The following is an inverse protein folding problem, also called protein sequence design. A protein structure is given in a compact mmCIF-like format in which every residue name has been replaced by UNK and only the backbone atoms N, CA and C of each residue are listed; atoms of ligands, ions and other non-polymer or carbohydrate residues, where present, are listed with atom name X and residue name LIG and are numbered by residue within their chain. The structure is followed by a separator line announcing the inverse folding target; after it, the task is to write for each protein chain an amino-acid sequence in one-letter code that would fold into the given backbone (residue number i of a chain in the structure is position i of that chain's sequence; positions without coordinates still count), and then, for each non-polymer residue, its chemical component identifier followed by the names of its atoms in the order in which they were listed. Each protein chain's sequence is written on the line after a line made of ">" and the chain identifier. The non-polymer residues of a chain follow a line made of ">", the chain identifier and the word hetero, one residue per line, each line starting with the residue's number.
data_IF_705964355694
#
_entry.id   IF_705964355694
#
_cell.length_a   1.000
_cell.length_b   1.000
_cell.length_c   1.000
_cell.angle_alpha   90.00
_cell.angle_beta   90.00
_cell.angle_gamma   90.00
#
_symmetry.space_group_name_H-M   'P 1'
#
loop_
_entity.id
_entity.type
_entity.pdbx_description
1 polymer ?
#
# COMPACT_ATOMS: atom_id res chain seq x y z
N UNK A 1 -82.76 -18.62 -21.46
CA UNK A 1 -81.62 -18.71 -21.27
C UNK A 1 -80.86 -16.98 -22.15
N UNK A 2 -80.59 -16.35 -21.05
CA UNK A 2 -80.91 -14.45 -21.27
C UNK A 2 -79.58 -14.03 -21.62
N UNK A 3 -79.39 -13.55 -22.88
CA UNK A 3 -78.40 -12.03 -22.96
C UNK A 3 -79.53 -11.15 -23.14
N UNK A 4 -79.23 -10.15 -22.22
CA UNK A 4 -79.93 -8.73 -22.43
C UNK A 4 -78.56 -7.67 -21.83
N UNK A 5 -79.08 -6.79 -22.50
CA UNK A 5 -77.59 -5.46 -22.09
C UNK A 5 -78.00 -4.77 -20.74
N UNK A 6 -76.63 -4.07 -19.80
CA UNK A 6 -77.44 -2.89 -19.41
C UNK A 6 -76.03 -2.14 -19.26
N UNK A 7 -76.11 -1.30 -19.60
CA UNK A 7 -74.93 0.02 -19.52
C UNK A 7 -75.66 0.85 -18.50
N UNK A 8 -74.40 1.16 -17.30
CA UNK A 8 -74.85 2.41 -16.75
C UNK A 8 -73.13 2.94 -16.22
N UNK A 9 -73.28 4.31 -16.74
CA UNK A 9 -72.21 5.15 -16.21
C UNK A 9 -72.52 5.46 -14.78
N UNK A 10 -70.99 5.76 -13.72
CA UNK A 10 -71.12 6.75 -13.31
C UNK A 10 -70.02 6.85 -12.39
N UNK A 11 -69.21 8.09 -12.07
CA UNK A 11 -68.33 7.94 -10.71
C UNK A 11 -66.62 8.79 -10.98
N UNK A 12 -66.98 10.08 -11.55
CA UNK A 12 -66.04 11.51 -11.28
C UNK A 12 -66.62 12.28 -9.97
N UNK A 13 -65.36 11.98 -9.35
CA UNK A 13 -65.61 13.05 -8.01
C UNK A 13 -63.70 12.99 -7.72
N UNK A 14 -63.37 14.21 -8.16
CA UNK A 14 -61.78 14.45 -7.33
C UNK A 14 -62.11 15.14 -6.30
N UNK A 15 -61.18 14.93 -5.44
CA UNK A 15 -60.50 15.99 -4.52
C UNK A 15 -59.26 14.90 -3.93
N UNK A 16 -58.03 15.99 -3.96
CA UNK A 16 -57.16 16.45 -3.59
C UNK A 16 -56.12 15.92 -2.17
N UNK A 17 -55.20 15.13 -2.05
CA UNK A 17 -54.18 15.75 -1.71
C UNK A 17 -52.67 14.67 -1.04
N UNK A 18 -51.43 15.52 -1.21
CA UNK A 18 -49.99 14.73 -0.53
C UNK A 18 -50.00 13.35 -0.35
N UNK A 19 -48.55 13.63 -1.58
CA UNK A 19 -48.05 12.28 -1.89
C UNK A 19 -46.45 12.99 -1.76
N UNK A 20 -45.77 12.54 -0.88
CA UNK A 20 -44.44 13.09 -0.62
C UNK A 20 -43.14 13.06 -2.39
N UNK A 21 -42.18 14.14 -2.35
CA UNK A 21 -41.20 13.69 -3.33
C UNK A 21 -39.92 12.09 -3.08
N UNK A 22 -39.95 11.24 -3.39
CA UNK A 22 -39.02 9.84 -3.66
C UNK A 22 -37.90 10.49 -4.77
N UNK A 23 -36.40 10.86 -4.12
CA UNK A 23 -35.57 10.79 -5.37
C UNK A 23 -34.87 9.77 -6.20
N UNK A 24 -35.67 9.40 -7.37
CA UNK A 24 -35.72 8.83 -8.17
C UNK A 24 -34.09 8.24 -8.73
N UNK A 25 -33.69 7.18 -7.91
CA UNK A 25 -32.81 6.45 -8.50
C UNK A 25 -32.86 6.41 -10.31
N UNK A 26 -31.94 7.64 -11.02
CA UNK A 26 -31.34 7.09 -12.27
C UNK A 26 -30.98 6.05 -13.09
N UNK A 27 -30.98 5.14 -12.84
CA UNK A 27 -30.67 3.89 -13.73
C UNK A 27 -30.47 4.15 -15.11
N UNK A 28 -29.53 5.04 -15.38
CA UNK A 28 -29.20 5.42 -17.01
C UNK A 28 -28.70 4.61 -17.79
N UNK A 29 -29.68 4.33 -19.05
CA UNK A 29 -29.19 3.14 -19.89
C UNK A 29 -28.01 3.69 -20.34
N UNK A 30 -27.77 2.61 -21.80
CA UNK A 30 -26.19 2.68 -21.99
C UNK A 30 -25.91 3.64 -22.39
N UNK A 31 -24.94 4.00 -22.33
CA UNK A 31 -24.47 5.59 -23.08
C UNK A 31 -24.43 5.27 -24.58
N UNK A 32 -24.64 6.10 -25.15
CA UNK A 32 -24.63 6.04 -26.75
C UNK A 32 -24.13 7.25 -27.23
N UNK A 33 -22.80 7.18 -28.13
CA UNK A 33 -22.01 8.36 -28.24
C UNK A 33 -22.99 9.28 -29.42
N UNK A 34 -23.92 8.44 -30.02
CA UNK A 34 -25.06 9.46 -30.90
C UNK A 34 -26.61 8.52 -31.24
N UNK A 35 -27.20 9.61 -30.52
CA UNK A 35 -28.50 9.01 -30.74
C UNK A 35 -29.12 8.53 -31.69
N UNK A 36 -30.31 7.57 -31.66
CA UNK A 36 -30.73 6.53 -32.66
C UNK A 36 -30.62 7.33 -34.40
N UNK A 37 -31.13 8.35 -34.33
CA UNK A 37 -31.21 9.56 -35.56
C UNK A 37 -30.47 10.72 -35.61
N UNK A 38 -29.13 11.05 -34.69
CA UNK A 38 -28.48 12.03 -34.59
C UNK A 38 -26.94 12.10 -36.18
N UNK A 39 -27.40 12.82 -36.69
CA UNK A 39 -26.12 13.36 -38.05
C UNK A 39 -25.02 13.68 -37.46
N UNK A 40 -23.92 12.62 -37.34
CA UNK A 40 -22.73 13.50 -36.88
C UNK A 40 -22.33 14.08 -37.90
N UNK A 41 -22.43 14.78 -39.13
CA UNK A 41 -22.37 16.14 -39.90
C UNK A 41 -23.19 17.59 -39.37
N UNK A 42 -23.91 17.04 -38.84
CA UNK A 42 -24.69 18.40 -38.03
C UNK A 42 -23.84 18.75 -37.10
N UNK A 43 -23.44 20.28 -36.87
CA UNK A 43 -22.40 20.97 -36.40
C UNK A 43 -22.94 21.57 -35.12
N UNK A 44 -24.26 21.31 -34.53
CA UNK A 44 -25.05 21.57 -33.48
C UNK A 44 -24.75 20.16 -32.01
N UNK A 45 -23.98 18.89 -32.96
CA UNK A 45 -24.17 18.19 -32.21
C UNK A 45 -23.50 17.94 -30.98
N UNK A 46 -22.88 18.18 -30.12
CA UNK A 46 -22.05 18.31 -29.39
C UNK A 46 -21.49 16.37 -29.07
N UNK A 47 -21.16 15.56 -30.15
CA UNK A 47 -20.76 14.15 -29.93
C UNK A 47 -19.09 14.58 -29.44
N UNK A 48 -18.15 15.34 -29.70
CA UNK A 48 -16.91 15.22 -28.68
C UNK A 48 -17.03 15.25 -27.47
N UNK A 49 -18.32 15.64 -26.48
CA UNK A 49 -19.02 15.62 -25.15
C UNK A 49 -18.96 14.93 -24.87
N UNK A 50 -19.85 13.84 -26.05
CA UNK A 50 -20.27 12.58 -25.20
C UNK A 50 -18.95 11.28 -25.42
N UNK A 51 -18.15 11.41 -26.25
CA UNK A 51 -16.83 10.77 -26.23
C UNK A 51 -16.18 11.07 -25.21
N UNK A 52 -15.68 12.39 -24.88
CA UNK A 52 -14.77 12.91 -23.61
C UNK A 52 -15.99 12.20 -22.18
N UNK A 53 -17.20 12.14 -21.97
CA UNK A 53 -17.87 11.60 -21.10
C UNK A 53 -17.97 10.09 -21.08
N UNK A 54 -17.83 9.47 -22.06
CA UNK A 54 -17.76 7.76 -22.13
C UNK A 54 -16.12 7.78 -21.60
N UNK A 55 -15.26 8.17 -21.92
CA UNK A 55 -13.67 8.74 -21.54
C UNK A 55 -13.88 7.91 -20.32
N UNK A 56 -14.24 9.12 -19.84
CA UNK A 56 -13.94 9.85 -18.25
C UNK A 56 -14.81 8.49 -17.53
N UNK A 57 -16.29 8.58 -18.04
CA UNK A 57 -17.16 7.57 -16.86
C UNK A 57 -16.22 5.83 -16.80
N UNK A 58 -15.10 5.68 -18.00
CA UNK A 58 -14.99 4.49 -18.18
C UNK A 58 -13.75 4.43 -17.84
N UNK A 59 -12.95 4.79 -17.00
CA UNK A 59 -11.45 5.32 -16.47
C UNK A 59 -10.51 5.38 -17.38
N UNK A 60 -10.62 6.13 -18.79
CA UNK A 60 -10.09 6.56 -19.88
C UNK A 60 -9.76 8.20 -20.05
N UNK A 61 -10.21 8.35 -19.08
CA UNK A 61 -9.40 9.98 -18.78
C UNK A 61 -8.30 10.37 -18.73
N UNK A 62 -7.84 10.33 -20.30
CA UNK A 62 -6.72 10.82 -20.49
C UNK A 62 -6.53 11.87 -21.67
N UNK A 63 -5.37 12.50 -21.96
CA UNK A 63 -5.13 13.06 -22.83
C UNK A 63 -5.42 12.24 -24.34
N UNK A 64 -6.37 12.53 -25.26
CA UNK A 64 -6.40 12.10 -26.63
C UNK A 64 -5.94 12.80 -27.27
N UNK A 65 -5.60 12.16 -28.56
CA UNK A 65 -4.92 12.91 -29.73
C UNK A 65 -5.90 12.73 -30.78
N UNK A 66 -5.76 13.04 -32.07
CA UNK A 66 -6.48 12.67 -33.01
C UNK A 66 -5.41 13.20 -33.69
N UNK A 67 -5.01 11.63 -34.84
CA UNK A 67 -4.04 11.54 -35.00
C UNK A 67 -4.55 11.74 -36.84
N UNK A 68 -4.55 12.60 -37.94
CA UNK A 68 -5.42 12.37 -39.04
C UNK A 68 -4.75 13.12 -40.49
N UNK A 69 -3.96 11.63 -40.93
CA UNK A 69 -3.46 11.51 -41.88
C UNK A 69 -3.69 12.10 -43.26
N UNK A 70 -3.22 12.83 -44.07
CA UNK A 70 -3.83 13.44 -45.58
C UNK A 70 -3.11 12.25 -46.56
N UNK A 71 -4.18 12.49 -47.59
CA UNK A 71 -3.95 11.46 -48.94
C UNK A 71 -2.41 11.55 -49.49
N UNK A 72 -1.45 10.66 -48.89
CA UNK A 72 -0.08 10.45 -49.70
C UNK A 72 -0.55 9.69 -51.23
N UNK A 73 -1.22 9.09 -50.86
CA UNK A 73 -1.66 8.09 -52.25
C UNK A 73 -2.89 6.86 -51.45
N UNK A 74 -3.82 7.24 -51.08
CA UNK A 74 -4.83 7.10 -50.73
C UNK A 74 -6.19 7.96 -49.70
N UNK A 75 -7.21 7.44 -49.15
CA UNK A 75 -8.24 7.82 -48.51
C UNK A 75 -7.74 8.24 -47.63
N UNK A 76 -8.60 10.12 -47.03
CA UNK A 76 -7.91 10.12 -45.62
C UNK A 76 -8.37 9.34 -44.05
N UNK A 77 -7.40 9.41 -43.54
CA UNK A 77 -7.16 8.24 -42.48
C UNK A 77 -7.36 9.10 -41.03
N UNK A 78 -8.44 8.63 -40.24
CA UNK A 78 -8.37 8.92 -38.76
C UNK A 78 -8.04 8.59 -37.79
N UNK A 79 -7.11 8.28 -37.09
CA UNK A 79 -6.58 7.76 -35.85
C UNK A 79 -6.93 8.24 -34.30
N UNK A 80 -7.71 7.44 -33.41
CA UNK A 80 -7.57 8.24 -32.07
C UNK A 80 -6.65 7.72 -30.80
N UNK A 81 -5.57 8.26 -30.82
CA UNK A 81 -5.03 7.65 -29.57
C UNK A 81 -5.65 8.18 -28.15
N UNK A 82 -5.03 7.14 -26.57
CA UNK A 82 -5.55 7.41 -25.06
C UNK A 82 -4.79 7.83 -24.76
N UNK A 83 -4.00 8.15 -23.99
CA UNK A 83 -2.85 8.27 -23.11
C UNK A 83 -1.59 7.82 -23.82
N UNK A 84 -1.63 8.11 -25.53
CA UNK A 84 -0.51 7.72 -26.36
C UNK A 84 -0.29 6.20 -26.29
N UNK A 85 -1.86 5.75 -26.36
CA UNK A 85 -2.03 4.04 -26.97
C UNK A 85 -2.55 4.26 -28.01
N UNK A 86 -2.49 3.58 -29.08
CA UNK A 86 -2.97 3.59 -30.20
C UNK A 86 -3.98 2.65 -30.15
N UNK A 87 -5.75 2.82 -30.23
CA UNK A 87 -6.86 1.68 -29.57
C UNK A 87 -6.77 0.67 -31.23
N UNK A 88 -6.17 0.91 -32.12
CA UNK A 88 -6.50 -0.49 -33.56
C UNK A 88 -7.68 0.59 -33.98
N UNK A 89 -8.13 1.20 -33.94
CA UNK A 89 -9.55 1.21 -34.82
C UNK A 89 -8.78 2.63 -35.42
N UNK A 90 -9.51 2.67 -36.64
CA UNK A 90 -8.82 3.55 -37.84
C UNK A 90 -10.65 3.80 -39.07
N UNK A 91 -10.14 5.39 -38.59
CA UNK A 91 -11.48 5.44 -39.65
C UNK A 91 -11.42 6.28 -41.17
N UNK A 92 -11.85 5.54 -42.73
CA UNK A 92 -10.94 6.05 -43.31
C UNK A 92 -12.17 7.03 -44.45
N UNK A 93 -11.82 7.83 -45.08
CA UNK A 93 -13.05 8.91 -45.91
C UNK A 93 -12.38 9.65 -47.07
N UNK A 94 -13.34 9.58 -48.01
CA UNK A 94 -12.50 10.68 -49.02
C UNK A 94 -11.94 12.29 -48.76
N UNK A 95 -12.75 12.20 -47.17
CA UNK A 95 -12.46 13.79 -46.57
C UNK A 95 -12.41 13.79 -45.04
N UNK A 96 -11.71 14.60 -44.65
CA UNK A 96 -11.05 14.69 -43.51
C UNK A 96 -12.31 14.37 -42.32
N UNK A 97 -13.73 14.67 -42.84
CA UNK A 97 -14.74 14.64 -41.88
C UNK A 97 -15.43 13.15 -42.27
N UNK A 98 -15.24 12.91 -43.15
CA UNK A 98 -16.25 11.10 -43.40
C UNK A 98 -15.25 10.28 -42.71
N UNK A 99 -13.98 10.17 -42.84
CA UNK A 99 -12.63 9.80 -41.68
C UNK A 99 -13.23 9.71 -40.64
N UNK A 100 -13.44 10.86 -39.82
CA UNK A 100 -13.42 10.97 -38.52
C UNK A 100 -14.62 10.55 -37.99
N UNK A 101 -15.62 10.58 -38.97
CA UNK A 101 -17.26 10.09 -38.38
C UNK A 101 -17.15 8.83 -38.40
N UNK A 102 -16.45 8.00 -39.69
CA UNK A 102 -16.44 6.44 -39.55
C UNK A 102 -15.48 5.93 -38.29
N UNK A 103 -14.66 7.15 -38.41
CA UNK A 103 -13.61 6.14 -37.09
C UNK A 103 -14.88 6.36 -35.89
N UNK A 104 -15.59 7.22 -35.31
CA UNK A 104 -16.58 7.13 -34.14
C UNK A 104 -17.58 6.13 -34.19
N UNK A 105 -18.01 5.91 -35.54
CA UNK A 105 -18.97 4.72 -35.75
C UNK A 105 -18.23 3.32 -35.36
N UNK A 106 -17.03 3.21 -36.06
CA UNK A 106 -15.89 1.77 -35.87
C UNK A 106 -16.26 1.82 -33.79
N UNK A 107 -15.80 3.35 -33.43
CA UNK A 107 -15.36 3.05 -31.84
C UNK A 107 -16.74 2.70 -31.17
N UNK A 108 -18.12 3.25 -31.14
CA UNK A 108 -19.16 2.50 -31.39
C UNK A 108 -19.57 1.15 -31.25
N UNK A 109 -18.89 0.62 -32.23
CA UNK A 109 -19.35 -1.01 -32.59
C UNK A 109 -18.50 -1.38 -31.68
N UNK A 110 -17.41 -1.33 -31.85
CA UNK A 110 -15.94 -2.06 -30.84
C UNK A 110 -16.42 -1.73 -29.32
N UNK A 111 -17.37 -1.00 -28.88
CA UNK A 111 -17.33 -0.53 -27.38
C UNK A 111 -17.17 -1.33 -26.55
N UNK A 112 -17.67 -2.83 -26.82
CA UNK A 112 -17.58 -4.10 -25.88
C UNK A 112 -16.47 -4.26 -26.24
N UNK A 113 -15.78 -4.37 -27.23
CA UNK A 113 -13.87 -5.29 -26.91
C UNK A 113 -12.98 -4.20 -26.30
N UNK A 114 -13.36 -2.51 -26.23
CA UNK A 114 -12.67 -1.72 -25.91
C UNK A 114 -13.16 -1.81 -24.29
N UNK A 115 -13.95 -1.79 -23.95
CA UNK A 115 -14.34 -1.82 -22.28
C UNK A 115 -14.29 -2.92 -21.83
N UNK A 116 -14.03 -4.25 -22.10
CA UNK A 116 -14.01 -5.11 -21.89
C UNK A 116 -13.26 -5.94 -23.05
N UNK A 117 -11.62 -5.79 -22.78
CA UNK A 117 -11.18 -6.40 -23.39
C UNK A 117 -11.04 -8.07 -23.50
N UNK A 118 -11.18 -8.97 -24.18
CA UNK A 118 -11.73 -9.93 -24.37
C UNK A 118 -10.49 -10.90 -23.98
N UNK A 119 -10.36 -11.59 -22.68
CA UNK A 119 -8.90 -11.48 -21.86
C UNK A 119 -8.82 -12.92 -23.29
N UNK A 120 -7.90 -13.18 -23.86
CA UNK A 120 -7.84 -13.96 -24.95
C UNK A 120 -7.67 -15.62 -24.13
N UNK A 121 -8.74 -16.27 -24.32
CA UNK A 121 -9.32 -17.81 -23.30
C UNK A 121 -8.05 -18.75 -24.20
N UNK A 122 -7.34 -18.72 -25.29
CA UNK A 122 -6.92 -19.33 -26.08
C UNK A 122 -5.58 -19.59 -26.12
N UNK A 123 -5.11 -18.74 -25.54
CA UNK A 123 -3.20 -18.53 -25.33
C UNK A 123 -3.43 -18.55 -23.73
N UNK A 124 -2.00 -19.30 -23.67
CA UNK A 124 -1.19 -19.06 -22.12
C UNK A 124 -0.53 -18.03 -21.68
N UNK A 125 -1.44 -17.48 -20.26
CA UNK A 125 -1.24 -16.69 -19.70
C UNK A 125 0.22 -16.60 -19.56
N UNK A 126 1.09 -15.39 -19.56
CA UNK A 126 2.02 -15.29 -19.01
C UNK A 126 2.94 -14.79 -18.02
N UNK A 127 3.29 -14.90 -17.44
CA UNK A 127 3.26 -13.62 -15.70
C UNK A 127 4.38 -12.81 -15.42
N UNK A 128 5.54 -12.78 -17.35
CA UNK A 128 5.80 -11.74 -17.25
C UNK A 128 5.96 -11.83 -19.23
N UNK A 129 6.80 -10.88 -19.83
CA UNK A 129 7.07 -10.42 -21.27
C UNK A 129 8.40 -10.52 -21.77
N UNK A 130 8.78 -9.62 -20.88
CA UNK A 130 10.28 -9.22 -20.59
C UNK A 130 11.04 -9.53 -19.33
N UNK A 131 13.37 -10.12 -19.87
CA UNK A 131 14.03 -9.99 -18.86
C UNK A 131 13.56 -9.29 -17.54
N UNK A 132 13.44 -7.79 -17.76
CA UNK A 132 13.20 -6.76 -16.79
C UNK A 132 12.05 -7.29 -15.93
N UNK A 133 10.69 -7.67 -16.14
CA UNK A 133 9.71 -8.03 -15.60
C UNK A 133 10.19 -9.83 -14.91
N UNK A 134 10.55 -9.96 -15.37
CA UNK A 134 11.10 -11.65 -15.21
C UNK A 134 11.96 -11.15 -13.55
N UNK A 135 13.28 -10.85 -13.71
CA UNK A 135 13.71 -10.44 -12.36
C UNK A 135 12.54 -9.34 -11.08
N UNK A 136 11.83 -8.59 -11.72
CA UNK A 136 10.90 -8.05 -10.74
C UNK A 136 9.82 -9.56 -10.26
N UNK A 137 9.35 -10.41 -10.74
CA UNK A 137 8.69 -11.02 -10.55
C UNK A 137 9.67 -12.53 -9.33
N UNK A 138 10.84 -12.82 -9.87
CA UNK A 138 11.99 -13.16 -9.13
C UNK A 138 11.77 -12.77 -7.75
N UNK A 139 12.39 -11.48 -7.88
CA UNK A 139 12.48 -10.72 -6.33
C UNK A 139 11.30 -10.44 -5.31
N UNK A 140 10.23 -10.32 -5.84
CA UNK A 140 9.32 -10.50 -5.43
C UNK A 140 8.91 -12.13 -4.75
N UNK A 141 9.06 -13.33 -5.92
CA UNK A 141 8.66 -14.42 -5.11
C UNK A 141 9.46 -15.03 -4.28
N UNK A 142 10.67 -14.39 -3.86
CA UNK A 142 11.46 -14.09 -3.12
C UNK A 142 11.03 -13.58 -1.82
N UNK A 143 10.60 -12.37 -1.69
CA UNK A 143 10.12 -11.87 -0.83
C UNK A 143 8.91 -12.79 0.14
N UNK A 144 7.83 -13.30 -0.96
CA UNK A 144 6.80 -13.99 -0.66
C UNK A 144 7.19 -14.85 0.28
N UNK A 145 8.44 -16.07 -0.50
CA UNK A 145 9.01 -17.05 0.33
C UNK A 145 9.74 -16.43 1.71
N UNK A 146 9.87 -15.58 1.99
CA UNK A 146 10.68 -15.54 3.14
C UNK A 146 9.33 -14.98 4.23
N UNK A 147 7.97 -14.05 3.45
CA UNK A 147 7.27 -13.67 4.76
C UNK A 147 6.44 -15.06 5.36
N UNK A 148 6.60 -15.96 4.20
CA UNK A 148 5.59 -17.55 4.68
C UNK A 148 6.97 -18.22 5.29
N UNK A 149 7.84 -18.71 4.78
CA UNK A 149 8.65 -19.25 6.12
C UNK A 149 8.46 -18.36 7.50
N UNK A 150 8.84 -16.95 7.41
CA UNK A 150 8.59 -16.82 9.03
C UNK A 150 7.13 -16.95 9.64
N UNK A 151 6.18 -17.18 9.04
CA UNK A 151 4.72 -17.58 9.39
C UNK A 151 5.14 -18.69 10.03
N UNK A 152 5.41 -19.56 8.90
CA UNK A 152 5.65 -21.20 9.98
C UNK A 152 6.68 -21.38 10.65
N UNK A 153 7.59 -20.12 10.78
CA UNK A 153 8.56 -20.48 12.24
C UNK A 153 8.18 -20.00 13.07
N UNK A 154 7.22 -18.92 13.20
CA UNK A 154 6.57 -18.09 14.24
C UNK A 154 5.96 -19.50 14.90
N UNK A 155 5.14 -20.03 14.21
CA UNK A 155 3.91 -20.91 14.45
C UNK A 155 4.34 -22.09 14.70
N UNK A 156 5.63 -22.59 14.72
CA UNK A 156 6.64 -23.61 15.41
C UNK A 156 7.21 -23.93 16.63
N UNK A 157 7.42 -22.04 16.66
CA UNK A 157 7.97 -21.62 18.19
C UNK A 157 6.54 -21.56 19.08
N UNK A 158 5.85 -20.96 18.83
CA UNK A 158 4.60 -20.82 19.57
C UNK A 158 3.91 -22.25 20.27
N UNK A 159 3.87 -23.44 19.03
CA UNK A 159 3.56 -24.35 19.52
C UNK A 159 4.63 -25.08 20.26
N UNK A 160 5.59 -24.85 20.64
CA UNK A 160 6.97 -25.51 21.32
C UNK A 160 7.74 -26.67 20.18
N UNK A 161 7.28 -27.11 19.27
CA UNK A 161 7.71 -27.90 17.83
C UNK A 161 9.44 -27.66 17.81
N UNK A 162 10.12 -25.94 18.12
CA UNK A 162 11.41 -25.76 18.27
C UNK A 162 12.00 -24.76 19.49
N UNK A 163 13.22 -24.98 19.90
CA UNK A 163 13.25 -24.51 20.97
C UNK A 163 14.02 -23.31 20.89
N UNK A 164 14.06 -21.97 21.68
CA UNK A 164 14.47 -20.94 21.10
C UNK A 164 15.95 -20.69 20.95
N UNK A 165 17.19 -21.91 21.16
CA UNK A 165 18.14 -21.66 20.67
C UNK A 165 18.40 -22.13 18.85
N UNK A 166 17.32 -22.56 18.34
CA UNK A 166 17.15 -22.66 16.98
C UNK A 166 16.38 -22.07 16.18
N UNK A 167 15.09 -21.34 17.12
CA UNK A 167 14.11 -20.45 16.49
C UNK A 167 14.76 -18.63 16.60
N UNK A 168 15.73 -18.35 17.26
CA UNK A 168 16.38 -17.20 17.50
C UNK A 168 17.56 -16.66 16.23
N UNK A 169 18.60 -17.71 15.76
CA UNK A 169 19.32 -17.34 15.03
C UNK A 169 18.11 -17.50 13.67
N UNK A 170 17.19 -18.33 13.85
CA UNK A 170 16.59 -18.41 12.20
C UNK A 170 15.98 -17.17 11.77
N UNK A 171 14.77 -17.12 12.72
CA UNK A 171 14.28 -16.06 12.87
C UNK A 171 15.27 -14.51 12.82
N UNK A 172 15.95 -14.24 13.32
CA UNK A 172 17.04 -13.21 12.93
C UNK A 172 17.46 -13.08 11.63
N UNK A 173 17.81 -14.47 11.25
CA UNK A 173 18.31 -14.60 9.45
C UNK A 173 17.05 -14.23 8.72
N UNK A 174 16.17 -14.48 8.72
CA UNK A 174 14.74 -14.75 8.23
C UNK A 174 14.88 -12.72 7.77
N UNK A 175 14.28 -12.28 8.83
CA UNK A 175 14.29 -10.90 8.87
C UNK A 175 15.34 -10.33 8.56
N UNK A 176 16.62 -10.20 8.63
CA UNK A 176 17.46 -9.70 7.96
C UNK A 176 17.77 -9.90 6.32
N UNK A 177 17.49 -11.58 5.65
CA UNK A 177 16.70 -11.52 4.41
C UNK A 177 15.40 -10.53 3.98
N UNK A 178 14.48 -10.75 4.58
CA UNK A 178 13.58 -9.55 4.53
C UNK A 178 13.74 -8.24 4.01
N UNK A 179 14.60 -7.78 5.02
CA UNK A 179 14.94 -6.35 4.94
C UNK A 179 15.81 -5.99 4.04
N UNK A 180 16.66 -6.85 3.36
CA UNK A 180 17.44 -6.62 2.07
C UNK A 180 16.41 -6.71 0.89
N UNK A 181 15.41 -8.01 0.80
CA UNK A 181 14.73 -7.65 -0.05
C UNK A 181 13.85 -7.00 -0.08
N UNK A 182 12.71 -6.34 0.46
CA UNK A 182 12.43 -5.07 1.04
C UNK A 182 13.10 -3.40 0.43
N UNK A 183 14.34 -3.18 0.42
CA UNK A 183 14.87 -2.22 -0.11
C UNK A 183 15.11 -2.71 -1.75
N UNK A 184 15.48 -3.77 -2.38
CA UNK A 184 15.59 -3.95 -3.70
C UNK A 184 13.96 -4.31 -4.26
N UNK A 185 12.81 -4.75 -3.39
CA UNK A 185 11.68 -4.32 -4.23
C UNK A 185 10.62 -2.56 -4.30
N UNK A 186 11.58 -2.46 -3.54
CA UNK A 186 10.86 -1.03 -3.07
C UNK A 186 9.99 -0.03 -3.71
N UNK A 187 10.42 -0.13 -5.06
CA UNK A 187 9.60 0.51 -6.32
C UNK A 187 8.75 0.34 -6.74
N UNK A 188 8.26 -0.82 -6.09
CA UNK A 188 7.10 -2.00 -7.03
C UNK A 188 6.30 -2.43 -5.21
N UNK A 189 6.46 -2.20 -4.11
CA UNK A 189 6.43 -2.81 -2.79
C UNK A 189 6.42 -1.65 -1.74
N UNK A 190 5.27 -0.35 -1.59
CA UNK A 190 5.40 0.33 -1.13
C UNK A 190 5.17 -0.05 0.48
N UNK A 191 4.56 -1.02 0.88
CA UNK A 191 4.60 -1.41 1.91
C UNK A 191 4.39 -3.27 2.02
N UNK A 192 4.64 -4.15 2.94
CA UNK A 192 4.35 -5.32 3.39
C UNK A 192 2.73 -5.51 3.43
N UNK A 193 1.93 -4.64 4.49
CA UNK A 193 0.72 -4.95 4.37
C UNK A 193 0.02 -4.89 2.62
N UNK A 194 0.82 -3.64 1.90
CA UNK A 194 -0.12 -4.10 0.27
C UNK A 194 0.43 -4.77 -0.78
N UNK A 195 1.51 -5.47 -0.63
CA UNK A 195 2.10 -6.62 -0.74
C UNK A 195 1.31 -7.82 -0.72
N UNK A 196 1.19 -8.38 0.94
CA UNK A 196 -0.05 -9.56 1.61
C UNK A 196 -0.90 -9.18 0.81
N UNK A 197 -1.43 -7.99 1.03
CA UNK A 197 -2.87 -7.77 0.69
C UNK A 197 -3.02 -8.02 -0.98
N UNK A 198 -2.29 -7.98 -1.92
CA UNK A 198 -2.29 -7.77 -3.17
C UNK A 198 -1.82 -9.07 -4.07
N UNK A 199 -1.14 -10.60 -2.87
CA UNK A 199 -1.12 -11.47 -3.22
C UNK A 199 -2.07 -12.23 -2.28
N UNK A 200 -3.07 -11.76 -1.43
CA UNK A 200 -3.68 -12.21 -0.69
C UNK A 200 -3.27 -13.71 0.34
N UNK A 201 -2.67 -12.84 0.97
CA UNK A 201 -1.30 -13.35 2.48
C UNK A 201 -1.77 -13.24 3.53
N UNK A 202 -2.51 -14.33 4.20
CA UNK A 202 -2.99 -14.19 5.51
C UNK A 202 -1.91 -15.03 6.46
N UNK A 203 -1.09 -14.05 6.66
CA UNK A 203 0.57 -14.43 7.93
C UNK A 203 0.49 -13.34 8.96
N UNK A 204 -0.59 -13.65 10.00
CA UNK A 204 -0.58 -12.10 10.85
C UNK A 204 0.74 -12.59 11.85
N UNK A 205 1.20 -13.72 12.29
CA UNK A 205 2.72 -14.05 12.87
C UNK A 205 3.58 -13.14 12.04
N UNK A 206 3.67 -13.76 10.84
CA UNK A 206 4.90 -12.98 9.94
C UNK A 206 4.75 -11.43 9.80
N UNK A 207 3.80 -10.89 9.93
CA UNK A 207 3.61 -9.51 10.02
C UNK A 207 4.03 -8.95 11.05
N UNK A 208 3.55 -9.08 12.30
CA UNK A 208 4.02 -9.01 13.66
C UNK A 208 5.19 -8.56 13.91
N UNK A 209 6.13 -10.17 13.66
CA UNK A 209 7.12 -10.13 13.43
C UNK A 209 8.02 -9.03 12.42
N UNK A 210 7.62 -8.42 11.56
CA UNK A 210 8.12 -7.68 10.54
C UNK A 210 7.96 -7.09 10.98
N UNK A 211 7.20 -5.96 11.49
CA UNK A 211 6.80 -4.75 11.94
C UNK A 211 7.45 -4.90 13.27
N UNK A 212 7.72 -5.49 14.47
CA UNK A 212 8.81 -5.48 15.05
C UNK A 212 10.11 -5.33 15.37
N UNK A 213 10.61 -6.55 13.96
CA UNK A 213 11.88 -6.55 13.53
C UNK A 213 12.97 -7.17 14.62
N UNK A 214 12.64 -7.98 15.51
CA UNK A 214 13.27 -8.83 16.27
C UNK A 214 12.39 -9.79 16.64
N UNK A 215 13.12 -11.00 16.92
CA UNK A 215 12.76 -12.69 17.30
C UNK A 215 12.31 -12.79 18.77
N UNK A 216 10.79 -13.66 18.91
CA UNK A 216 10.03 -13.69 20.30
C UNK A 216 10.97 -13.36 21.53
N UNK A 217 11.77 -14.46 21.51
CA UNK A 217 12.37 -14.58 22.15
C UNK A 217 13.25 -12.95 22.81
N UNK A 218 13.96 -12.21 21.98
CA UNK A 218 14.27 -11.20 22.47
C UNK A 218 12.62 -9.98 22.77
N UNK A 219 11.61 -9.82 22.25
CA UNK A 219 10.66 -9.28 22.93
C UNK A 219 10.28 -9.41 23.87
N UNK A 220 10.03 -10.65 24.27
CA UNK A 220 9.53 -10.83 25.29
C UNK A 220 10.40 -11.70 26.88
N UNK A 221 11.22 -11.27 26.35
CA UNK A 221 12.64 -12.32 27.37
C UNK A 221 12.59 -11.89 28.87
N UNK A 222 11.77 -12.55 29.63
CA UNK A 222 11.36 -12.31 30.83
C UNK A 222 11.76 -13.77 31.85
N UNK A 223 12.55 -14.93 31.10
CA UNK A 223 12.76 -16.19 32.18
C UNK A 223 13.78 -16.41 31.49
N UNK A 224 15.38 -16.89 32.44
CA UNK A 224 15.85 -17.89 32.19
C UNK A 224 17.40 -16.91 31.47
N UNK A 225 17.87 -16.69 32.22
CA UNK A 225 19.36 -16.45 32.27
C UNK A 225 20.84 -16.11 33.36
N UNK A 226 21.45 -16.69 33.97
CA UNK A 226 22.29 -16.85 35.11
C UNK A 226 22.86 -15.36 35.86
N UNK A 227 23.13 -15.24 36.97
CA UNK A 227 23.76 -13.87 37.35
C UNK A 227 25.20 -13.29 37.12
N UNK A 228 25.50 -14.42 35.78
CA UNK A 228 27.01 -14.08 35.28
C UNK A 228 26.72 -13.20 33.99
N UNK A 229 25.57 -13.25 33.09
CA UNK A 229 25.22 -12.58 32.22
C UNK A 229 24.46 -11.31 32.52
N UNK A 230 24.02 -11.66 33.90
CA UNK A 230 23.60 -9.95 34.04
C UNK A 230 24.71 -9.07 34.41
N UNK A 231 25.59 -9.16 35.21
CA UNK A 231 27.03 -8.26 35.11
C UNK A 231 27.28 -7.89 33.95
N UNK A 232 27.02 -9.10 32.93
CA UNK A 232 27.52 -8.16 31.47
C UNK A 232 26.86 -7.60 31.04
N UNK A 233 25.23 -7.57 30.96
CA UNK A 233 24.56 -6.79 29.97
C UNK A 233 24.48 -5.75 31.00
N UNK A 234 24.40 -5.40 32.50
CA UNK A 234 24.69 -4.55 33.27
C UNK A 234 25.95 -3.44 32.11
N UNK A 235 27.11 -4.38 31.99
CA UNK A 235 28.25 -3.19 31.81
C UNK A 235 27.69 -2.54 30.51
N UNK A 236 27.19 -3.49 29.53
CA UNK A 236 27.14 -3.38 27.88
C UNK A 236 26.05 -2.41 27.59
N UNK A 237 24.80 -2.34 28.66
CA UNK A 237 23.90 -1.30 28.73
C UNK A 237 24.61 -0.08 29.47
N UNK A 238 25.25 -0.22 30.41
CA UNK A 238 26.19 0.93 30.95
C UNK A 238 26.92 1.47 30.17
N UNK A 239 27.83 0.85 29.23
CA UNK A 239 28.72 1.32 27.66
C UNK A 239 27.43 2.18 26.56
N UNK A 240 26.33 1.06 26.32
CA UNK A 240 25.62 2.16 25.23
C UNK A 240 25.16 3.38 26.09
N UNK A 241 24.66 3.77 27.11
CA UNK A 241 23.82 4.87 27.69
C UNK A 241 25.19 5.69 27.44
N UNK A 242 26.30 5.57 28.36
CA UNK A 242 27.18 6.48 28.32
C UNK A 242 28.27 6.78 26.50
N UNK A 243 27.65 6.12 26.18
CA UNK A 243 28.60 5.84 24.10
C UNK A 243 27.39 6.95 23.46
N UNK A 244 25.88 6.98 23.77
CA UNK A 244 24.96 7.93 23.37
C UNK A 244 25.39 9.21 23.52
N UNK A 245 25.21 9.31 25.33
CA UNK A 245 24.90 10.61 25.97
C UNK A 245 26.18 11.22 25.53
N UNK A 246 27.64 10.64 25.28
CA UNK A 246 28.73 11.11 24.91
C UNK A 246 28.75 11.77 23.12
N UNK A 247 27.74 10.88 22.76
CA UNK A 247 27.82 11.11 21.24
C UNK A 247 26.70 12.72 21.03
N UNK A 248 25.97 12.68 21.56
CA UNK A 248 25.20 14.09 21.67
C UNK A 248 25.84 14.86 22.37
N UNK A 249 26.48 14.48 23.41
CA UNK A 249 27.78 15.58 23.76
C UNK A 249 28.62 16.60 22.68
N UNK A 250 29.07 15.31 22.47
CA UNK A 250 30.06 15.47 20.85
C UNK A 250 29.31 16.29 19.39
N UNK A 251 28.17 16.81 19.86
CA UNK A 251 27.40 17.35 18.97
C UNK A 251 27.30 16.59 17.29
N UNK A 252 27.09 15.56 18.21
CA UNK A 252 26.14 14.55 16.68
C UNK A 252 25.18 14.72 16.90
N UNK A 253 24.28 15.29 15.94
CA UNK A 253 23.02 15.12 15.48
C UNK A 253 22.06 14.97 14.35
N UNK A 254 23.55 13.68 13.45
CA UNK A 254 22.46 13.26 12.43
C UNK A 254 21.84 11.60 12.64
N UNK A 255 20.62 11.79 11.82
CA UNK A 255 19.97 10.37 12.30
C UNK A 255 20.97 9.18 11.67
N UNK A 256 21.55 9.29 10.77
CA UNK A 256 22.22 7.98 10.36
C UNK A 256 23.79 7.95 11.71
N UNK A 257 24.14 8.76 12.55
CA UNK A 257 24.64 8.53 13.33
C UNK A 257 23.94 8.44 14.87
N UNK A 258 22.88 9.08 15.48
CA UNK A 258 22.03 8.77 16.02
C UNK A 258 21.07 7.45 16.19
N UNK A 259 20.83 6.82 15.46
CA UNK A 259 19.23 5.96 15.00
C UNK A 259 20.31 4.66 15.89
N UNK A 260 21.32 4.25 14.91
CA UNK A 260 21.63 2.98 15.63
C UNK A 260 21.98 2.87 16.62
N UNK A 261 22.98 4.29 17.41
CA UNK A 261 23.35 4.04 18.38
C UNK A 261 22.30 3.92 20.01
N UNK A 262 21.06 4.72 19.76
CA UNK A 262 19.76 4.49 20.24
C UNK A 262 19.31 3.28 20.38
N UNK A 263 19.23 2.91 19.16
CA UNK A 263 18.70 1.19 18.95
C UNK A 263 19.52 0.73 19.77
N UNK A 264 20.34 0.15 19.78
CA UNK A 264 21.48 -0.43 20.45
C UNK A 264 21.46 -0.22 21.82
N UNK A 265 21.39 0.92 22.57
CA UNK A 265 20.69 1.39 23.71
C UNK A 265 19.56 0.28 24.33
N UNK A 266 18.81 0.64 23.06
CA UNK A 266 17.19 0.20 23.60
C UNK A 266 17.41 -1.24 23.43
N UNK A 267 18.10 -2.18 22.65
CA UNK A 267 18.42 -3.76 22.50
C UNK A 267 18.79 -3.81 24.09
N UNK A 268 19.84 -3.00 24.64
CA UNK A 268 20.40 -3.29 26.08
C UNK A 268 19.31 -3.47 27.10
N UNK A 269 18.76 -1.97 26.99
CA UNK A 269 17.58 -1.82 28.25
C UNK A 269 16.51 -2.92 28.29
N UNK A 270 16.11 -3.36 26.94
CA UNK A 270 15.29 -4.21 27.17
C UNK A 270 15.46 -5.39 27.62
N UNK A 271 16.83 -5.97 28.04
CA UNK A 271 16.93 -7.18 28.34
C UNK A 271 16.63 -7.20 29.87
N UNK A 272 16.16 -6.46 30.54
CA UNK A 272 15.74 -6.03 32.38
C UNK A 272 14.45 -6.26 32.37
N UNK A 273 13.99 -7.49 32.86
CA UNK A 273 12.83 -7.23 33.11
C UNK A 273 11.91 -6.40 33.83
N UNK A 274 12.72 -5.67 34.31
CA UNK A 274 11.46 -4.30 34.84
C UNK A 274 11.19 -3.62 34.12
N UNK A 275 12.29 -3.18 32.97
CA UNK A 275 12.03 -1.93 31.90
C UNK A 275 10.96 -2.17 31.15
N UNK A 276 10.19 -2.53 31.58
CA UNK A 276 8.84 -2.44 30.96
C UNK A 276 7.72 -1.61 32.05
N UNK A 277 8.15 -1.78 33.22
CA UNK A 277 8.10 -0.73 34.53
C UNK A 277 8.50 0.57 34.36
N UNK A 278 9.51 0.96 33.61
CA UNK A 278 9.98 2.22 33.36
C UNK A 278 9.99 2.57 32.61
N UNK A 279 9.69 4.48 33.35
CA UNK A 279 9.44 5.81 32.30
C UNK A 279 10.06 5.62 31.57
N UNK A 280 11.20 5.26 31.10
CA UNK A 280 12.64 5.97 30.18
C UNK A 280 12.11 5.02 28.77
N UNK A 281 11.53 3.73 29.24
CA UNK A 281 11.71 3.04 28.21
C UNK A 281 10.36 3.80 26.87
N UNK A 282 9.56 4.36 27.34
CA UNK A 282 8.32 5.05 26.76
C UNK A 282 9.22 6.31 26.05
N UNK A 283 10.25 6.47 26.76
CA UNK A 283 10.61 7.89 26.03
C UNK A 283 11.68 7.55 25.22
N UNK A 284 12.77 6.37 25.05
CA UNK A 284 13.86 5.77 24.19
C UNK A 284 13.05 5.65 23.24
N UNK A 285 11.68 4.94 23.15
CA UNK A 285 10.53 4.46 22.09
C UNK A 285 10.32 5.54 20.85
N UNK A 286 9.96 6.91 21.55
CA UNK A 286 9.54 7.65 20.95
C UNK A 286 10.14 8.21 20.96
N UNK A 287 11.56 8.48 21.52
CA UNK A 287 13.03 8.86 19.63
C UNK A 287 13.09 8.61 18.99
N UNK A 288 13.22 6.84 18.93
CA UNK A 288 13.60 6.19 18.09
C UNK A 288 12.52 6.38 16.76
N UNK A 289 11.12 6.58 17.24
CA UNK A 289 9.97 6.96 16.44
C UNK A 289 10.31 8.37 15.24
N UNK A 290 10.87 9.20 15.88
CA UNK A 290 11.28 10.33 15.76
C UNK A 290 12.58 10.51 15.11
N UNK A 291 13.37 9.63 15.14
CA UNK A 291 14.82 9.81 14.60
C UNK A 291 14.31 8.83 13.19
N UNK A 292 13.50 7.81 13.26
CA UNK A 292 13.03 6.69 12.09
C UNK A 292 12.02 7.57 11.20
N UNK A 293 11.68 8.19 11.49
CA UNK A 293 10.64 9.24 10.50
C UNK A 293 11.37 10.53 9.67
N UNK A 294 12.80 10.78 10.13
CA UNK A 294 13.77 11.48 9.92
C UNK A 294 14.35 11.16 8.21
N UNK A 295 15.36 12.02 7.20
CA UNK A 295 16.03 11.16 6.04
C UNK A 295 16.90 11.26 7.28
N UNK A 296 18.10 10.64 6.09
CA UNK A 296 19.20 9.81 7.31
C UNK A 296 20.52 11.00 7.00
N UNK A 297 20.06 11.86 6.62
CA UNK A 297 20.99 13.04 6.18
C UNK A 297 20.68 14.05 7.73
N UNK A 298 19.14 14.00 7.75
CA UNK A 298 18.59 14.89 8.55
C UNK A 298 18.66 15.13 10.18
N UNK A 299 18.85 16.20 10.43
CA UNK A 299 19.78 16.75 12.28
C UNK A 299 18.60 16.99 12.52
N UNK A 300 18.93 16.64 14.73
CA UNK A 300 17.96 17.05 15.16
C UNK A 300 18.65 18.44 15.65
N UNK A 301 17.54 19.39 15.93
CA UNK A 301 17.81 20.95 16.61
C UNK A 301 18.33 21.05 17.62
N UNK A 302 19.37 21.83 18.57
CA UNK A 302 19.90 21.71 19.57
C UNK A 302 18.75 21.44 20.73
N UNK A 303 17.49 22.26 20.64
CA UNK A 303 16.84 22.03 21.55
C UNK A 303 16.43 20.47 21.68
N UNK A 304 16.16 19.86 20.55
CA UNK A 304 15.85 18.06 20.95
C UNK A 304 16.66 17.41 21.19
N UNK A 305 17.75 18.08 21.19
CA UNK A 305 18.99 17.41 21.39
C UNK A 305 19.38 17.25 22.74
N UNK A 306 19.16 18.59 23.25
CA UNK A 306 19.03 18.68 25.17
C UNK A 306 17.90 17.75 25.94
N UNK A 307 16.70 17.55 25.31
CA UNK A 307 15.88 16.80 25.56
C UNK A 307 15.99 15.72 25.46
N UNK A 308 16.36 15.33 24.34
CA UNK A 308 16.86 13.66 24.31
C UNK A 308 17.98 13.45 25.16
N UNK A 309 19.36 14.14 25.30
CA UNK A 309 19.95 13.94 26.64
C UNK A 309 19.22 13.97 27.86
N UNK A 310 18.36 15.02 28.33
CA UNK A 310 17.96 14.55 29.46
C UNK A 310 16.78 13.65 30.16
N UNK A 311 15.92 12.74 28.91
CA UNK A 311 15.41 11.87 29.04
C UNK A 311 15.92 10.55 28.95
N UNK A 312 17.35 10.27 27.98
CA UNK A 312 18.16 9.73 28.21
C UNK A 312 19.05 9.17 29.75
N UNK A 313 19.32 10.61 30.24
CA UNK A 313 19.90 10.70 31.58
C UNK A 313 19.05 10.21 32.47
N UNK A 314 17.81 10.62 32.36
CA UNK A 314 16.71 9.67 33.39
C UNK A 314 16.41 8.89 33.23
N UNK A 315 16.08 7.84 32.20
CA UNK A 315 16.17 6.43 32.02
C UNK A 315 17.51 6.13 32.39
N UNK A 316 18.72 6.49 32.36
CA UNK A 316 20.09 5.77 33.00
C UNK A 316 20.25 5.92 34.44
N UNK A 317 19.36 7.47 35.28
CA UNK A 317 19.49 6.68 36.71
C UNK A 317 17.83 5.96 37.38
N UNK A 318 17.04 5.94 36.48
CA UNK A 318 16.02 4.90 36.75
C UNK A 318 16.71 3.08 36.77
N UNK A 319 17.68 3.39 35.54
CA UNK A 319 18.17 1.47 35.10
C UNK A 319 18.77 1.44 36.20
N UNK A 320 19.65 2.84 36.84
CA UNK A 320 20.74 2.26 37.58
C UNK A 320 19.99 2.21 39.18
N UNK A 321 19.08 2.96 39.56
CA UNK A 321 18.00 2.90 40.49
C UNK A 321 17.77 0.84 40.72
N UNK A 322 17.20 0.58 39.62
CA UNK A 322 16.90 -0.61 39.69
C UNK A 322 18.25 -1.79 39.89
N UNK A 323 18.87 -1.45 39.36
CA UNK A 323 20.42 -2.15 39.91
C UNK A 323 20.34 -2.20 41.38
N UNK A 324 20.31 -1.32 42.19
CA UNK A 324 20.75 -0.73 43.67
C UNK A 324 19.74 -1.80 44.46
N UNK A 325 18.44 -2.49 44.44
CA UNK A 325 17.17 -2.79 44.77
C UNK A 325 17.15 -3.99 45.69
N UNK A 326 18.42 -3.84 46.51
CA UNK A 326 18.83 -5.19 46.98
C UNK A 326 18.94 -4.79 49.06
N UNK A 327 18.16 -3.56 48.83
CA UNK A 327 17.59 -3.64 50.84
C UNK A 327 16.28 -3.03 51.10
N UNK A 328 15.40 -3.92 51.39
CA UNK A 328 14.53 -3.45 52.11
C UNK A 328 13.09 -4.38 52.22
N UNK A 329 13.14 -5.53 52.68
CA UNK A 329 12.04 -5.77 53.66
C UNK A 329 12.54 -7.01 54.61
N UNK A 330 12.76 -6.30 55.57
CA UNK A 330 12.84 -7.36 57.00
C UNK A 330 11.10 -8.11 57.35
#
# INVERSE_FOLDING_TARGET
>A
MSDVNNTRANGHTNSYTNGRQNPSNGTQGPFTLLGPNEDINDPSIEWLKHLENFMQKNGLGGRYRWIEEGPNEGPWTSTLLVNNIDLGVRGYGNSKQKAKNNLVKQLEHRRHELLFPTVDLDSEARLYATNAEREKYESQAILFGIIVALEYLERAYVRDAINAAEYTPACTRLLSQYKTMLKLVGDSVPSVEEFMRRYNMDHPAALHRVQVGVPATIEHSSEQQGSAETAKWVAETTQSFITFMDALNLKLRAKDQLHPRLQELMTGYARFKDSAKWEGRGKIVSWLITLNAMKASDEISDDQARQLLFDIDHAYHEFFSSLGGGKDNT
#
